data_IF_350323295810
#
_entry.id   IF_350323295810
#
_cell.length_a   1.000
_cell.length_b   1.000
_cell.length_c   1.000
_cell.angle_alpha   90.00
_cell.angle_beta   90.00
_cell.angle_gamma   90.00
#
_symmetry.space_group_name_H-M   'P 1'
#
loop_
_entity.id
_entity.type
_entity.pdbx_description
1 polymer ?
#
# COMPACT_ATOMS: atom_id res chain seq x y z
N UNK A 1 2.96 -0.13 -37.35
CA UNK A 1 1.58 -0.22 -38.45
C UNK A 1 0.79 -1.05 -36.99
N UNK A 2 -0.76 -0.12 -37.00
CA UNK A 2 -1.55 -0.63 -35.88
C UNK A 2 -2.31 -1.26 -36.56
N UNK A 3 -2.92 -2.46 -36.08
CA UNK A 3 -4.24 -3.36 -36.86
C UNK A 3 -5.45 -2.61 -36.50
N UNK A 4 -6.25 -1.61 -37.21
CA UNK A 4 -7.43 -0.88 -36.93
C UNK A 4 -8.78 -1.92 -36.96
N UNK A 5 -9.23 -2.16 -35.42
CA UNK A 5 -10.46 -2.95 -35.67
C UNK A 5 -11.54 -2.45 -35.81
N UNK A 6 -12.15 -2.93 -37.19
CA UNK A 6 -13.80 -2.76 -37.86
C UNK A 6 -14.69 -3.20 -36.84
N UNK A 7 -15.71 -2.70 -35.76
CA UNK A 7 -16.05 -2.68 -35.20
C UNK A 7 -17.49 -2.88 -36.18
N UNK A 8 -18.29 -3.59 -36.43
CA UNK A 8 -19.64 -4.00 -37.14
C UNK A 8 -20.57 -3.96 -36.29
N UNK A 9 -21.29 -3.00 -36.41
CA UNK A 9 -22.75 -2.54 -35.50
C UNK A 9 -23.35 -3.53 -35.61
N UNK A 10 -24.34 -4.15 -34.32
CA UNK A 10 -24.62 -5.60 -34.70
C UNK A 10 -26.54 -4.78 -34.93
N UNK A 11 -26.93 -5.20 -36.34
CA UNK A 11 -28.10 -5.06 -36.99
C UNK A 11 -29.09 -5.80 -36.32
N UNK A 12 -29.11 -6.58 -35.16
CA UNK A 12 -29.86 -6.70 -34.32
C UNK A 12 -30.39 -5.17 -33.75
N UNK A 13 -30.13 -4.20 -33.67
CA UNK A 13 -30.60 -3.16 -32.79
C UNK A 13 -31.79 -2.75 -33.92
N UNK A 14 -32.12 -3.13 -34.90
CA UNK A 14 -32.48 -2.17 -35.81
C UNK A 14 -34.05 -3.20 -36.08
N UNK A 15 -34.74 -4.62 -35.50
CA UNK A 15 -35.58 -5.34 -34.93
C UNK A 15 -35.98 -4.81 -33.83
N UNK A 16 -36.27 -4.09 -32.75
CA UNK A 16 -36.96 -3.70 -31.61
C UNK A 16 -38.01 -3.04 -31.78
N UNK A 17 -37.72 -1.99 -33.03
CA UNK A 17 -39.24 -1.09 -33.18
C UNK A 17 -40.14 -1.01 -33.86
N UNK A 18 -40.54 -2.24 -34.21
CA UNK A 18 -41.93 -3.34 -34.96
C UNK A 18 -42.82 -3.46 -34.02
N UNK A 19 -43.58 -2.64 -33.23
CA UNK A 19 -44.27 -3.35 -32.40
C UNK A 19 -45.55 -3.57 -33.45
N UNK A 20 -46.55 -4.74 -33.01
CA UNK A 20 -47.41 -5.59 -34.06
C UNK A 20 -48.57 -4.80 -33.91
N UNK A 21 -49.09 -3.73 -34.62
CA UNK A 21 -50.57 -2.93 -34.31
C UNK A 21 -51.73 -3.96 -34.45
N UNK A 22 -52.57 -4.64 -33.44
CA UNK A 22 -53.57 -5.19 -33.44
C UNK A 22 -54.40 -4.29 -33.42
N UNK A 23 -55.36 -4.27 -34.38
CA UNK A 23 -56.53 -3.29 -34.90
C UNK A 23 -57.33 -4.70 -33.29
N UNK A 24 -57.79 -4.46 -32.67
CA UNK A 24 -59.00 -4.54 -31.25
C UNK A 24 -59.86 -3.71 -31.27
N UNK A 25 -61.43 -3.60 -31.51
CA UNK A 25 -62.46 -3.49 -31.39
C UNK A 25 -63.02 -3.33 -29.99
N UNK A 26 -62.96 -2.22 -29.39
CA UNK A 26 -64.26 -2.22 -27.76
C UNK A 26 -64.33 -3.44 -27.16
N UNK A 27 -63.58 -3.38 -25.48
CA UNK A 27 -64.10 -3.33 -24.48
C UNK A 27 -63.79 -3.33 -23.61
N UNK A 28 -64.12 -2.48 -21.92
CA UNK A 28 -63.74 -1.71 -21.08
C UNK A 28 -62.40 -2.82 -20.09
N UNK A 29 -61.50 -2.44 -20.50
CA UNK A 29 -60.34 -3.35 -20.01
C UNK A 29 -59.77 -2.41 -18.83
N UNK A 30 -60.69 -2.29 -17.09
CA UNK A 30 -59.61 -1.99 -16.01
C UNK A 30 -58.16 -1.88 -16.26
N UNK A 31 -57.64 -0.75 -16.73
CA UNK A 31 -56.10 -0.38 -16.94
C UNK A 31 -55.69 -0.24 -15.62
N UNK A 32 -54.69 -0.85 -15.32
CA UNK A 32 -53.31 -1.30 -14.47
C UNK A 32 -53.09 0.55 -14.09
N UNK A 33 -52.86 1.02 -13.38
CA UNK A 33 -52.53 2.33 -13.29
C UNK A 33 -51.33 2.51 -13.84
N UNK A 34 -51.05 3.15 -15.12
CA UNK A 34 -50.01 3.29 -15.39
C UNK A 34 -49.19 4.53 -14.74
N UNK A 35 -47.78 4.22 -14.02
CA UNK A 35 -47.13 4.97 -13.33
C UNK A 35 -46.54 5.97 -14.27
N UNK A 36 -47.00 7.34 -15.13
CA UNK A 36 -46.66 8.19 -16.07
C UNK A 36 -45.58 8.93 -15.07
N UNK A 37 -44.79 8.20 -16.41
CA UNK A 37 -43.22 9.14 -15.58
C UNK A 37 -43.18 10.99 -16.07
N UNK A 38 -42.63 11.52 -15.01
CA UNK A 38 -42.58 13.02 -15.65
C UNK A 38 -42.19 13.30 -16.58
N UNK A 39 -42.55 14.27 -17.66
CA UNK A 39 -41.74 14.37 -19.00
C UNK A 39 -40.95 15.19 -18.98
N UNK A 40 -40.55 15.30 -20.23
CA UNK A 40 -38.90 15.83 -20.39
C UNK A 40 -38.47 17.31 -19.98
N UNK A 41 -39.86 17.87 -20.29
CA UNK A 41 -39.88 19.39 -19.41
C UNK A 41 -39.48 19.87 -17.99
N UNK A 42 -40.07 18.42 -17.60
CA UNK A 42 -39.98 18.48 -15.84
C UNK A 42 -38.66 18.54 -15.27
N UNK A 43 -37.87 17.27 -16.20
CA UNK A 43 -35.94 17.33 -15.62
C UNK A 43 -35.81 18.49 -16.56
N UNK A 44 -35.90 19.31 -17.36
CA UNK A 44 -35.45 20.77 -17.76
C UNK A 44 -35.38 21.82 -16.53
N UNK A 45 -36.39 21.80 -16.13
CA UNK A 45 -36.64 22.62 -15.32
C UNK A 45 -36.17 22.05 -13.97
N UNK A 46 -36.06 20.86 -13.63
CA UNK A 46 -35.22 20.95 -12.37
C UNK A 46 -33.60 21.00 -12.49
N UNK A 47 -33.14 20.93 -13.79
CA UNK A 47 -32.12 21.07 -13.94
C UNK A 47 -31.83 22.43 -14.30
N UNK A 48 -32.79 23.35 -14.35
CA UNK A 48 -32.21 24.74 -15.04
C UNK A 48 -32.09 25.58 -13.73
N UNK A 49 -32.89 25.49 -12.36
CA UNK A 49 -32.36 25.55 -11.07
C UNK A 49 -31.00 25.82 -10.72
N UNK A 50 -30.09 24.63 -10.35
CA UNK A 50 -29.11 24.21 -10.26
C UNK A 50 -28.24 25.21 -11.29
N UNK A 51 -28.24 24.78 -12.80
CA UNK A 51 -27.87 25.93 -13.58
C UNK A 51 -27.65 27.19 -13.33
N UNK A 52 -28.92 27.73 -12.97
CA UNK A 52 -28.86 29.15 -12.50
C UNK A 52 -27.90 29.80 -11.56
N UNK A 53 -28.58 28.76 -10.65
CA UNK A 53 -27.65 29.63 -9.30
C UNK A 53 -26.30 29.11 -9.59
N UNK A 54 -25.78 28.01 -10.45
CA UNK A 54 -24.27 28.07 -10.84
C UNK A 54 -23.62 28.91 -11.44
N UNK A 55 -24.23 30.18 -12.31
CA UNK A 55 -24.63 30.79 -13.29
C UNK A 55 -24.22 32.39 -12.56
N UNK A 56 -25.51 32.25 -11.53
CA UNK A 56 -25.05 33.28 -10.76
C UNK A 56 -24.09 33.50 -10.07
N UNK A 57 -23.74 32.37 -8.98
CA UNK A 57 -22.65 32.59 -8.47
C UNK A 57 -20.87 32.75 -9.64
N UNK A 58 -21.34 32.10 -10.65
CA UNK A 58 -20.23 32.74 -11.68
C UNK A 58 -20.34 34.26 -11.93
N UNK A 59 -21.17 35.09 -12.00
CA UNK A 59 -21.56 36.36 -12.15
C UNK A 59 -21.07 36.95 -10.92
N UNK A 60 -21.36 36.79 -9.93
CA UNK A 60 -21.23 37.21 -8.39
C UNK A 60 -19.89 37.45 -8.11
N UNK A 61 -18.80 36.67 -8.63
CA UNK A 61 -17.66 36.46 -7.87
C UNK A 61 -16.98 37.53 -7.78
N UNK A 62 -16.22 37.87 -7.01
CA UNK A 62 -15.30 38.65 -6.85
C UNK A 62 -14.43 38.86 -7.59
N UNK A 63 -13.78 39.80 -8.39
CA UNK A 63 -12.42 40.10 -8.94
C UNK A 63 -10.83 39.60 -7.93
N UNK A 64 -11.16 40.12 -6.62
CA UNK A 64 -10.38 39.94 -5.77
C UNK A 64 -9.83 38.66 -5.40
N UNK A 65 -11.27 38.24 -4.97
CA UNK A 65 -11.55 36.81 -3.94
C UNK A 65 -11.88 35.72 -5.01
N UNK A 66 -10.87 34.54 -4.64
CA UNK A 66 -11.46 33.06 -5.43
C UNK A 66 -12.79 32.86 -5.28
N UNK A 67 -13.17 31.85 -6.60
CA UNK A 67 -14.46 31.39 -6.06
C UNK A 67 -14.42 30.49 -5.57
N UNK A 68 -15.78 30.38 -4.87
CA UNK A 68 -16.01 29.25 -4.04
C UNK A 68 -15.94 27.84 -4.37
N UNK A 69 -15.74 27.33 -5.56
CA UNK A 69 -15.45 25.94 -6.26
C UNK A 69 -14.12 25.85 -5.63
N UNK A 70 -13.01 26.95 -6.44
CA UNK A 70 -11.68 26.82 -5.74
C UNK A 70 -11.50 26.40 -4.51
N UNK A 71 -12.23 27.65 -3.61
CA UNK A 71 -11.62 27.39 -2.11
C UNK A 71 -12.27 26.29 -1.72
N UNK A 72 -13.00 25.06 -2.15
CA UNK A 72 -13.72 24.01 -1.72
C UNK A 72 -12.81 22.79 -2.09
N UNK A 73 -11.96 23.22 -3.13
CA UNK A 73 -11.19 22.27 -3.88
C UNK A 73 -9.74 22.63 -3.15
N UNK A 74 -9.05 23.62 -3.00
CA UNK A 74 -8.21 24.04 -1.84
C UNK A 74 -8.33 23.24 -0.94
N UNK A 75 -9.31 23.51 0.11
CA UNK A 75 -9.77 22.57 1.49
C UNK A 75 -9.48 21.39 1.33
N UNK A 76 -9.99 20.41 0.32
CA UNK A 76 -9.80 18.86 0.21
C UNK A 76 -8.81 18.52 -0.49
N UNK A 77 -7.73 19.23 -1.29
CA UNK A 77 -7.13 19.02 -2.34
C UNK A 77 -5.27 19.35 -1.89
N UNK A 78 -4.52 18.83 -1.06
CA UNK A 78 -3.25 18.79 -1.07
C UNK A 78 -2.46 19.91 -1.87
N UNK A 79 -1.57 21.28 -1.48
CA UNK A 79 -1.54 21.97 -2.01
C UNK A 79 -0.35 21.15 -2.86
N UNK A 80 0.11 21.62 -4.07
CA UNK A 80 1.34 21.25 -5.44
C UNK A 80 2.42 20.65 -4.65
N UNK A 81 2.63 21.84 -3.36
CA UNK A 81 4.42 21.91 -3.34
C UNK A 81 4.18 20.74 -1.90
N UNK A 82 3.30 20.48 -1.33
CA UNK A 82 3.36 18.78 -0.61
C UNK A 82 3.41 17.99 -1.58
N UNK A 83 2.98 17.77 -2.40
CA UNK A 83 3.19 16.84 -3.62
C UNK A 83 4.58 16.71 -3.85
N UNK A 84 5.41 17.84 -4.18
CA UNK A 84 6.43 17.75 -4.73
C UNK A 84 7.66 17.65 -3.41
N UNK A 85 7.35 18.21 -2.24
CA UNK A 85 8.39 17.86 -0.82
C UNK A 85 7.88 16.21 -0.69
N UNK A 86 7.04 15.47 -1.12
CA UNK A 86 7.25 14.17 -0.64
C UNK A 86 7.34 13.33 -1.99
N UNK A 87 7.58 13.53 -2.97
CA UNK A 87 8.46 13.43 -4.31
C UNK A 87 10.02 13.55 -3.90
N UNK A 88 10.37 14.79 -3.63
CA UNK A 88 11.58 15.03 -3.03
C UNK A 88 12.24 14.08 -2.25
N UNK A 89 11.17 13.67 -1.27
CA UNK A 89 11.70 13.06 0.11
C UNK A 89 11.99 11.69 -0.39
N UNK A 90 11.21 11.17 -1.26
CA UNK A 90 11.22 9.80 -2.26
C UNK A 90 12.39 9.02 -3.01
N UNK A 91 12.62 10.27 -3.65
CA UNK A 91 13.64 10.55 -4.59
C UNK A 91 14.51 10.35 -4.00
N UNK A 92 14.96 10.89 -2.49
CA UNK A 92 16.01 11.08 -2.05
C UNK A 92 16.72 10.06 -1.31
N UNK A 93 15.35 8.87 -1.07
CA UNK A 93 15.23 7.76 -0.40
C UNK A 93 15.60 6.85 -1.01
N UNK A 94 15.51 6.54 -2.73
CA UNK A 94 15.90 5.69 -3.69
C UNK A 94 17.19 5.52 -3.98
N UNK A 95 17.50 7.37 -4.01
CA UNK A 95 19.10 7.53 -4.77
C UNK A 95 20.07 6.87 -3.21
N UNK A 96 19.82 7.02 -1.88
CA UNK A 96 20.72 6.14 -0.92
C UNK A 96 20.54 4.86 -1.23
N UNK A 97 19.05 4.04 -1.19
CA UNK A 97 18.71 2.93 -1.15
C UNK A 97 19.94 2.52 -2.03
N UNK A 98 19.85 2.99 -3.54
CA UNK A 98 20.58 2.77 -4.49
C UNK A 98 22.01 2.68 -4.41
N UNK A 99 22.45 3.59 -3.71
CA UNK A 99 23.97 3.97 -3.12
C UNK A 99 24.45 3.03 -2.17
N UNK A 100 23.69 2.51 -1.53
CA UNK A 100 23.76 1.50 -0.50
C UNK A 100 23.71 -0.06 -1.16
N UNK A 101 22.79 -0.32 -1.65
CA UNK A 101 22.43 -1.61 -2.78
C UNK A 101 23.98 -1.87 -3.72
N UNK A 102 24.70 -0.85 -4.35
CA UNK A 102 25.72 -0.46 -5.09
C UNK A 102 26.96 -0.83 -4.07
N UNK A 103 27.16 -0.29 -2.74
CA UNK A 103 28.53 -0.65 -1.90
C UNK A 103 28.23 -2.46 -1.31
N UNK A 104 26.95 -2.88 -1.12
CA UNK A 104 27.00 -4.00 -0.90
C UNK A 104 26.69 -4.74 -1.76
N UNK A 105 26.41 -4.93 -3.30
CA UNK A 105 26.29 -5.50 -4.58
C UNK A 105 27.70 -6.65 -4.73
N UNK A 106 29.04 -6.21 -4.32
CA UNK A 106 29.93 -7.21 -4.46
C UNK A 106 30.09 -8.47 -3.53
N UNK A 107 29.31 -7.75 -2.00
CA UNK A 107 29.34 -8.55 -0.64
C UNK A 107 28.24 -10.18 -1.06
N UNK A 108 29.01 -11.29 -0.59
CA UNK A 108 28.43 -12.44 -0.53
C UNK A 108 27.02 -11.91 0.27
N UNK A 109 26.39 -12.46 0.40
CA UNK A 109 24.85 -12.26 1.55
C UNK A 109 25.38 -13.44 2.45
N UNK A 110 25.49 -12.76 4.08
CA UNK A 110 25.99 -13.17 5.03
C UNK A 110 25.01 -14.64 5.13
N UNK A 111 25.73 -15.70 5.01
CA UNK A 111 24.77 -17.21 5.31
C UNK A 111 25.01 -17.44 6.56
N UNK A 112 25.07 -16.66 7.55
CA UNK A 112 24.19 -16.40 9.05
C UNK A 112 22.72 -16.30 8.85
N UNK A 113 22.30 -17.40 8.82
CA UNK A 113 20.73 -17.14 9.22
C UNK A 113 20.81 -17.27 10.75
N UNK A 114 19.70 -16.06 11.04
CA UNK A 114 19.72 -15.92 12.83
C UNK A 114 18.00 -16.75 12.89
N UNK A 115 18.48 -18.08 13.76
CA UNK A 115 17.51 -19.19 14.20
C UNK A 115 16.46 -18.48 15.14
N UNK A 116 15.28 -18.56 14.66
CA UNK A 116 14.31 -17.82 16.08
C UNK A 116 14.60 -18.67 17.08
N UNK A 117 14.94 -20.09 16.82
CA UNK A 117 14.69 -21.14 18.32
C UNK A 117 16.54 -21.64 18.17
N UNK A 118 17.24 -21.90 19.01
CA UNK A 118 18.31 -22.23 18.72
C UNK A 118 18.34 -23.89 19.57
N UNK A 119 17.48 -23.89 19.99
CA UNK A 119 16.96 -25.10 20.66
C UNK A 119 16.66 -26.15 19.69
N UNK A 120 16.93 -25.82 18.86
CA UNK A 120 16.15 -27.12 17.58
C UNK A 120 17.35 -27.98 17.07
N UNK A 121 18.89 -26.97 18.08
CA UNK A 121 19.95 -27.66 17.44
C UNK A 121 19.96 -29.30 18.38
N UNK A 122 19.29 -29.30 19.88
CA UNK A 122 19.35 -30.21 20.59
C UNK A 122 18.06 -31.27 20.24
N UNK A 123 16.96 -30.86 19.33
CA UNK A 123 15.92 -31.87 19.27
C UNK A 123 16.43 -32.58 18.14
N UNK A 124 16.43 -33.47 18.23
CA UNK A 124 16.48 -35.00 17.48
C UNK A 124 14.97 -35.22 16.98
N UNK A 125 14.83 -35.89 16.00
CA UNK A 125 13.97 -36.78 15.27
C UNK A 125 13.48 -37.94 16.55
N UNK A 126 12.16 -37.93 17.17
CA UNK A 126 11.73 -39.49 17.70
C UNK A 126 11.84 -40.37 17.00
N UNK A 127 11.98 -40.78 15.70
CA UNK A 127 11.47 -41.57 15.44
C UNK A 127 12.77 -42.33 14.74
N UNK A 128 13.30 -43.25 13.73
CA UNK A 128 14.07 -44.03 13.11
C UNK A 128 15.87 -43.77 14.04
N UNK A 129 15.75 -43.25 14.90
CA UNK A 129 17.48 -43.18 15.46
C UNK A 129 18.20 -44.41 15.33
N UNK A 130 19.10 -44.76 15.02
CA UNK A 130 20.15 -45.64 15.65
C UNK A 130 20.88 -45.31 16.77
N UNK A 131 21.10 -46.31 17.76
CA UNK A 131 21.44 -46.15 18.99
C UNK A 131 22.91 -45.49 19.04
N UNK A 132 23.01 -44.08 19.64
CA UNK A 132 23.92 -43.35 19.71
C UNK A 132 23.77 -42.50 19.06
N UNK A 133 22.83 -42.37 18.14
CA UNK A 133 23.03 -41.00 16.92
C UNK A 133 21.94 -39.87 17.34
N UNK A 134 21.77 -39.65 18.74
CA UNK A 134 19.94 -38.99 18.57
C UNK A 134 20.29 -37.65 18.72
N UNK A 135 21.45 -37.19 18.50
CA UNK A 135 21.68 -35.46 18.05
C UNK A 135 22.87 -35.52 17.53
N UNK A 136 23.00 -34.72 16.47
CA UNK A 136 24.04 -33.90 16.07
C UNK A 136 25.25 -33.80 17.00
N UNK A 137 26.92 -33.80 16.98
CA UNK A 137 27.74 -33.22 17.60
C UNK A 137 28.38 -32.31 17.70
N UNK A 138 27.86 -31.73 18.42
CA UNK A 138 27.46 -29.77 18.94
C UNK A 138 29.00 -29.94 19.67
N UNK A 139 30.01 -30.51 19.91
CA UNK A 139 30.87 -30.18 20.96
C UNK A 139 31.99 -29.62 20.23
N UNK A 140 32.17 -29.17 18.88
CA UNK A 140 33.40 -28.22 18.10
C UNK A 140 32.54 -26.75 18.13
N UNK A 141 31.29 -27.05 18.05
CA UNK A 141 30.65 -25.85 17.80
C UNK A 141 30.92 -25.35 19.44
N UNK A 142 30.19 -25.83 20.60
CA UNK A 142 30.79 -25.64 22.12
C UNK A 142 32.04 -24.95 22.35
N UNK A 143 32.65 -25.67 21.95
CA UNK A 143 34.43 -25.18 21.71
C UNK A 143 34.57 -23.94 20.95
N UNK A 144 34.46 -23.88 19.87
CA UNK A 144 34.24 -22.82 18.99
C UNK A 144 33.41 -21.44 19.85
N UNK A 145 32.31 -21.33 20.35
CA UNK A 145 31.89 -20.59 20.84
C UNK A 145 32.86 -20.23 22.87
N UNK A 146 33.09 -21.14 22.99
CA UNK A 146 34.18 -21.18 24.58
C UNK A 146 35.15 -20.04 24.50
N UNK A 147 35.75 -20.32 23.06
CA UNK A 147 37.25 -19.59 22.75
C UNK A 147 37.09 -18.38 22.43
N UNK A 148 35.64 -18.32 21.49
CA UNK A 148 35.28 -17.02 21.57
C UNK A 148 35.07 -15.73 22.55
N UNK A 149 33.96 -16.49 24.08
CA UNK A 149 33.72 -15.87 24.57
C UNK A 149 35.94 -15.17 25.78
N UNK A 150 36.27 -16.26 25.59
CA UNK A 150 37.29 -16.69 26.60
C UNK A 150 37.98 -14.96 25.84
N UNK A 151 37.84 -15.06 24.57
CA UNK A 151 38.78 -13.95 24.09
C UNK A 151 38.34 -12.79 24.12
N UNK A 152 36.67 -12.38 24.38
CA UNK A 152 35.93 -11.40 24.64
C UNK A 152 36.06 -10.95 26.04
N UNK A 153 35.99 -12.00 26.98
CA UNK A 153 36.88 -11.70 28.48
C UNK A 153 38.08 -11.25 28.68
N UNK A 154 39.18 -11.40 27.68
CA UNK A 154 40.41 -10.89 27.96
C UNK A 154 40.82 -9.82 26.95
N UNK A 155 39.58 -9.43 26.28
CA UNK A 155 39.53 -7.85 25.80
C UNK A 155 39.29 -6.88 26.71
N UNK A 156 38.09 -7.68 27.40
CA UNK A 156 37.05 -6.82 28.67
C UNK A 156 38.48 -6.50 29.36
N UNK A 157 38.79 -7.66 30.08
CA UNK A 157 39.80 -7.10 30.85
C UNK A 157 40.78 -6.53 30.66
N UNK A 158 41.61 -6.34 29.26
CA UNK A 158 42.58 -5.33 29.17
C UNK A 158 41.97 -4.13 28.86
N UNK A 159 40.25 -4.12 28.81
CA UNK A 159 39.96 -2.61 28.60
C UNK A 159 40.13 -1.79 29.98
N UNK A 160 39.75 -2.65 31.23
CA UNK A 160 39.52 -2.43 32.03
C UNK A 160 40.99 -2.03 32.85
N UNK A 161 42.20 -2.69 32.38
CA UNK A 161 43.33 -2.47 32.75
C UNK A 161 43.93 -1.32 32.54
N UNK A 162 43.76 -0.93 31.45
CA UNK A 162 43.93 0.38 30.56
C UNK A 162 43.40 1.72 31.32
N UNK A 163 42.08 1.58 32.13
CA UNK A 163 41.76 2.67 33.28
C UNK A 163 40.69 2.99 31.99
N UNK A 164 40.67 3.08 30.61
CA UNK A 164 39.38 3.85 29.92
C UNK A 164 37.96 3.19 30.14
N UNK A 165 37.56 2.09 30.56
CA UNK A 165 36.30 1.29 30.73
C UNK A 165 35.96 1.42 32.42
N UNK A 166 35.31 2.18 32.72
CA UNK A 166 34.33 1.30 34.16
C UNK A 166 33.37 0.14 33.25
N UNK A 167 33.66 -0.80 34.74
CA UNK A 167 32.50 -1.55 34.76
C UNK A 167 31.36 -1.39 35.39
N UNK A 168 29.87 -1.64 34.33
CA UNK A 168 28.50 -1.39 35.20
C UNK A 168 28.51 -1.58 36.60
N UNK A 169 28.94 -2.57 37.21
CA UNK A 169 29.10 -3.20 38.76
C UNK A 169 29.44 -1.80 39.56
N UNK A 170 30.91 -1.07 39.15
CA UNK A 170 32.01 -0.07 39.97
C UNK A 170 31.24 1.28 39.32
N UNK A 171 30.38 1.65 38.42
CA UNK A 171 29.73 2.86 38.18
C UNK A 171 28.60 3.34 38.98
N UNK A 172 28.27 2.73 40.46
CA UNK A 172 27.68 3.10 41.53
C UNK A 172 26.27 3.67 41.29
N UNK A 173 25.72 3.68 40.18
CA UNK A 173 24.38 3.35 39.68
C UNK A 173 23.26 2.68 39.77
N UNK A 174 24.09 1.30 40.48
CA UNK A 174 22.61 0.38 41.20
C UNK A 174 22.96 0.20 42.48
N UNK A 175 23.54 1.14 43.46
CA UNK A 175 23.97 1.01 44.83
C UNK A 175 23.31 2.54 45.25
#
# INVERSE_FOLDING_TARGET
MFPARRAAVPARALLRRQQPRRLASSASHHAEPVNETFGPGFYVFLASVPLGLALYNYSTSDPNSKPWMTRVIEKYFPKESMWERQNALHTAAIEQAAADRQLFHSQSASLNLELKFPEAFNTGSPMNVPAGNGSADLTAIVAHYQNQNKKIEEERVARMKDGKVTSIYEDGRYF
#
